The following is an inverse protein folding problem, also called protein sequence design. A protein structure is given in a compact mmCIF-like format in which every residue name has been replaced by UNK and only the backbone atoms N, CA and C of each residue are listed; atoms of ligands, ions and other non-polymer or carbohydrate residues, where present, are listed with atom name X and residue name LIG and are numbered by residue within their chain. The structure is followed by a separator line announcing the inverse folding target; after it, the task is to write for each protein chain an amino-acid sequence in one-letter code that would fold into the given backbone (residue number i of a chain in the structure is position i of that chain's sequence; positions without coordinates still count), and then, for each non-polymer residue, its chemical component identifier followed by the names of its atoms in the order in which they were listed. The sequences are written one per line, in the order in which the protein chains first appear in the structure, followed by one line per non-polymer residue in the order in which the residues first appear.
data_IF_871517645253
#
_entry.id   IF_871517645253
#
_cell.length_a   1.000
_cell.length_b   1.000
_cell.length_c   1.000
_cell.angle_alpha   90.00
_cell.angle_beta   90.00
_cell.angle_gamma   90.00
#
_symmetry.space_group_name_H-M   'P 1'
#
loop_
_entity.id
_entity.type
_entity.pdbx_description
1 polymer ?
#
# COMPACT_ATOMS: atom_id res chain seq x y z
N UNK A 1 -5.95 -0.08 -12.31
CA UNK A 1 -7.24 -1.32 -12.75
C UNK A 1 -8.69 0.07 -12.39
N UNK A 2 -9.24 0.42 -13.17
CA UNK A 2 -9.89 1.66 -12.88
C UNK A 2 -11.23 0.78 -11.93
N UNK A 3 -11.37 2.27 -10.94
CA UNK A 3 -12.36 2.01 -9.49
C UNK A 3 -13.75 1.04 -9.81
N UNK A 4 -14.04 0.25 -9.09
CA UNK A 4 -15.74 -0.30 -9.35
C UNK A 4 -16.57 0.70 -9.44
N UNK A 5 -16.72 2.09 -8.60
CA UNK A 5 -17.41 2.87 -8.49
C UNK A 5 -17.20 4.16 -9.37
N UNK A 6 -17.30 5.40 -9.45
CA UNK A 6 -16.71 6.12 -9.82
C UNK A 6 -16.21 7.63 -8.58
N UNK A 7 -15.03 7.53 -8.63
CA UNK A 7 -14.28 8.25 -7.88
C UNK A 7 -13.62 9.64 -8.26
N UNK A 8 -14.99 10.72 -7.59
CA UNK A 8 -14.75 12.34 -7.48
C UNK A 8 -13.27 12.50 -7.29
N UNK A 9 -12.29 11.85 -6.98
CA UNK A 9 -10.77 12.43 -6.29
C UNK A 9 -10.27 13.34 -7.72
N UNK A 10 -9.93 14.45 -6.57
CA UNK A 10 -9.80 15.42 -7.91
C UNK A 10 -8.67 15.29 -8.50
N UNK A 11 -8.29 15.18 -9.48
CA UNK A 11 -7.07 15.15 -10.40
C UNK A 11 -5.95 15.98 -10.03
N UNK A 12 -5.94 16.87 -9.17
CA UNK A 12 -5.36 17.70 -8.53
C UNK A 12 -5.51 18.37 -7.46
N UNK A 13 -4.82 18.19 -6.21
CA UNK A 13 -5.29 18.55 -5.16
C UNK A 13 -3.82 20.13 -4.73
N UNK A 14 -5.15 20.89 -5.04
CA UNK A 14 -4.75 22.35 -4.89
C UNK A 14 -3.71 22.71 -3.50
N UNK A 15 -3.84 22.08 -2.61
CA UNK A 15 -2.75 22.16 -1.74
C UNK A 15 -1.49 21.78 -1.52
N UNK A 16 -1.29 20.67 -3.24
CA UNK A 16 -0.23 20.10 -2.95
C UNK A 16 0.61 20.61 -3.96
N UNK A 17 0.11 21.78 -4.65
CA UNK A 17 0.86 22.69 -5.80
C UNK A 17 1.64 23.74 -4.65
N UNK A 18 1.32 24.26 -4.11
CA UNK A 18 1.69 24.81 -2.76
C UNK A 18 2.83 24.41 -1.95
N UNK A 19 3.01 23.32 -1.99
CA UNK A 19 3.78 22.91 -1.07
C UNK A 19 5.20 23.22 -1.85
N UNK A 20 6.13 23.67 -1.10
CA UNK A 20 7.65 23.88 -1.29
C UNK A 20 8.47 22.61 -1.50
N UNK A 21 9.83 23.04 -2.30
CA UNK A 21 10.06 21.34 -2.79
C UNK A 21 11.16 20.98 -1.27
N UNK A 22 11.10 21.40 -0.11
CA UNK A 22 11.78 21.00 1.16
C UNK A 22 10.32 20.19 1.92
N UNK A 23 9.33 20.45 1.45
CA UNK A 23 7.89 20.12 1.96
C UNK A 23 7.67 18.82 1.01
N UNK A 24 8.69 18.69 0.05
CA UNK A 24 8.38 17.24 -0.98
C UNK A 24 9.49 16.33 -0.42
N UNK A 25 10.14 16.54 0.43
CA UNK A 25 11.16 15.75 1.18
C UNK A 25 10.58 14.56 1.90
N UNK A 26 11.08 13.17 1.12
CA UNK A 26 10.76 11.92 1.85
C UNK A 26 10.51 11.05 2.69
N UNK A 27 11.09 12.45 3.75
CA UNK A 27 10.52 12.24 5.40
C UNK A 27 9.97 12.76 5.82
N UNK A 28 9.42 13.96 5.22
CA UNK A 28 8.28 14.91 5.46
C UNK A 28 6.62 14.21 5.03
N UNK A 29 7.08 13.69 3.36
CA UNK A 29 6.14 13.18 2.64
C UNK A 29 5.35 11.75 3.67
N UNK A 30 6.60 11.14 4.48
CA UNK A 30 6.19 10.00 4.92
C UNK A 30 5.39 10.32 6.44
N UNK A 31 5.85 11.35 7.01
CA UNK A 31 5.40 12.54 8.46
C UNK A 31 3.86 12.49 7.60
N UNK A 32 3.51 13.08 6.85
CA UNK A 32 2.66 13.15 6.26
C UNK A 32 1.61 11.81 6.19
N UNK A 33 2.07 10.56 5.24
CA UNK A 33 1.20 10.01 5.12
C UNK A 33 0.82 8.94 6.62
N UNK A 34 2.30 8.87 7.46
CA UNK A 34 1.45 8.62 8.90
C UNK A 34 0.28 8.88 9.08
N UNK A 35 0.43 10.44 9.70
CA UNK A 35 -0.49 11.30 10.23
C UNK A 35 -2.01 11.16 9.89
N UNK A 36 -1.73 11.56 8.38
CA UNK A 36 -2.98 11.72 7.65
C UNK A 36 -4.01 10.06 7.48
N UNK A 37 -3.01 9.18 7.80
CA UNK A 37 -3.60 7.74 7.74
C UNK A 37 -4.07 7.40 9.49
N UNK A 38 -3.41 8.55 10.28
CA UNK A 38 -4.26 7.91 11.67
C UNK A 38 -5.38 8.61 11.84
N UNK A 39 -5.45 9.76 11.05
CA UNK A 39 -6.41 10.90 11.53
C UNK A 39 -7.44 10.52 10.16
N UNK A 40 -7.54 9.83 9.41
CA UNK A 40 -8.43 9.00 8.53
C UNK A 40 -8.89 7.88 9.37
N UNK A 41 -8.80 7.17 10.31
CA UNK A 41 -9.08 6.51 11.38
C UNK A 41 -9.70 7.25 12.53
N UNK A 42 -9.47 8.15 12.81
CA UNK A 42 -10.17 8.84 14.10
C UNK A 42 -11.76 9.21 13.71
N UNK A 43 -12.72 8.77 14.39
CA UNK A 43 -14.36 8.61 13.52
C UNK A 43 -14.86 9.91 13.68
N UNK A 44 -14.43 11.41 14.83
CA UNK A 44 -15.16 12.41 14.65
C UNK A 44 -14.04 13.56 14.23
N UNK A 45 -13.23 13.08 13.30
CA UNK A 45 -12.67 14.05 12.19
C UNK A 45 -13.28 14.27 10.87
N UNK A 46 -14.50 13.25 10.83
CA UNK A 46 -15.71 12.99 9.61
C UNK A 46 -16.23 14.09 9.22
N UNK A 47 -16.83 14.76 10.75
CA UNK A 47 -18.29 15.31 11.30
C UNK A 47 -17.64 17.10 11.24
N UNK A 48 -16.89 17.35 11.09
CA UNK A 48 -16.59 19.23 10.84
C UNK A 48 -17.36 20.09 10.30
N UNK A 49 -18.70 19.58 10.02
CA UNK A 49 -19.98 20.76 9.49
C UNK A 49 -21.35 20.49 10.60
N UNK A 50 -21.36 19.14 10.90
CA UNK A 50 -22.76 19.44 11.61
C UNK A 50 -22.09 19.26 13.42
N UNK A 51 -21.17 18.76 13.01
CA UNK A 51 -20.34 19.00 15.01
C UNK A 51 -19.36 19.51 15.47
N UNK A 52 -18.52 20.22 14.68
CA UNK A 52 -17.47 20.82 14.72
C UNK A 52 -16.46 19.75 15.52
N UNK A 53 -16.37 18.56 14.82
CA UNK A 53 -15.76 17.64 15.49
C UNK A 53 -15.60 17.15 16.54
N UNK A 54 -17.57 17.53 17.23
CA UNK A 54 -17.23 17.29 19.01
C UNK A 54 -16.76 18.09 19.80
N UNK A 55 -16.21 19.25 19.31
CA UNK A 55 -14.90 19.98 20.33
C UNK A 55 -16.20 21.10 21.14
N UNK A 56 -17.37 21.04 20.72
CA UNK A 56 -18.72 21.97 21.68
C UNK A 56 -19.39 20.93 22.22
N UNK A 57 -19.12 19.23 22.53
CA UNK A 57 -20.05 18.50 22.87
C UNK A 57 -19.08 18.39 24.06
N UNK A 58 -19.87 18.21 25.53
CA UNK A 58 -18.94 18.21 26.63
C UNK A 58 -19.52 16.80 27.10
N UNK A 59 -18.47 16.22 27.58
CA UNK A 59 -18.51 14.86 28.04
C UNK A 59 -17.83 15.21 29.69
N UNK A 60 -18.94 14.12 30.36
CA UNK A 60 -18.53 13.97 31.93
C UNK A 60 -18.60 12.66 32.49
N UNK A 61 -17.37 11.83 32.42
CA UNK A 61 -16.97 10.74 33.12
C UNK A 61 -16.02 10.75 34.05
N UNK A 62 -16.31 9.93 35.18
CA UNK A 62 -15.79 9.69 36.10
C UNK A 62 -15.29 11.08 36.93
N UNK A 63 -16.23 11.46 37.15
CA UNK A 63 -16.14 13.15 37.59
C UNK A 63 -15.40 14.13 37.23
N UNK A 64 -14.51 14.04 36.00
CA UNK A 64 -13.75 14.84 35.18
C UNK A 64 -14.88 15.20 33.64
N UNK A 65 -14.35 16.09 33.38
CA UNK A 65 -15.35 17.01 32.01
C UNK A 65 -14.46 16.96 31.17
N UNK A 66 -14.44 16.57 29.66
CA UNK A 66 -13.69 16.47 28.53
C UNK A 66 -14.68 17.20 27.41
N UNK A 67 -14.15 17.44 26.54
CA UNK A 67 -14.65 18.03 25.33
C UNK A 67 -14.65 16.11 24.58
N UNK A 68 -16.09 15.94 23.63
CA UNK A 68 -16.08 14.68 23.47
C UNK A 68 -14.78 14.05 22.11
N UNK A 69 -13.99 15.63 21.59
CA UNK A 69 -13.16 15.11 20.83
C UNK A 69 -11.97 15.05 21.62
N UNK A 70 -11.62 15.60 22.94
CA UNK A 70 -10.48 15.40 23.56
C UNK A 70 -10.91 14.19 24.59
N UNK A 71 -11.77 13.82 24.67
CA UNK A 71 -11.77 12.24 25.10
C UNK A 71 -11.90 11.40 24.34
N UNK A 72 -11.75 11.44 22.75
CA UNK A 72 -11.60 10.32 21.85
C UNK A 72 -9.64 10.05 21.35
N UNK A 73 -9.02 11.60 21.57
CA UNK A 73 -7.87 11.85 21.29
C UNK A 73 -7.15 11.99 22.53
N UNK A 74 -7.66 11.64 23.48
CA UNK A 74 -6.61 12.10 25.05
C UNK A 74 -7.04 11.15 25.35
N UNK A 75 -8.35 10.63 26.68
CA UNK A 75 -8.71 10.20 27.32
C UNK A 75 -8.20 8.61 26.95
N UNK A 76 -9.10 8.49 25.83
CA UNK A 76 -9.04 6.74 25.68
C UNK A 76 -7.65 6.17 25.18
N UNK A 77 -6.92 7.14 24.69
CA UNK A 77 -5.35 6.46 24.23
C UNK A 77 -4.88 6.20 25.51
N UNK A 78 -4.87 7.11 26.60
CA UNK A 78 -4.24 7.01 27.67
C UNK A 78 -5.07 5.94 28.71
N UNK A 79 -6.33 5.60 28.52
CA UNK A 79 -6.95 4.47 29.73
C UNK A 79 -7.28 3.14 29.11
N UNK A 80 -7.11 3.13 27.40
CA UNK A 80 -7.60 2.06 26.71
C UNK A 80 -5.97 1.25 26.65
N UNK A 81 -6.49 -0.50 26.91
CA UNK A 81 -4.59 -1.23 26.19
C UNK A 81 -4.92 -1.20 24.99
N UNK A 82 -3.95 -0.58 23.93
CA UNK A 82 -3.91 -1.30 22.69
C UNK A 82 -3.84 -2.75 22.37
N UNK A 83 -4.10 -3.36 21.18
CA UNK A 83 -4.31 -4.60 20.84
C UNK A 83 -2.85 -5.27 20.77
N UNK A 84 -2.99 -6.64 21.30
CA UNK A 84 -1.40 -7.18 21.56
C UNK A 84 -0.45 -7.50 19.69
N UNK A 85 0.28 -7.45 19.81
CA UNK A 85 0.87 -7.59 18.73
C UNK A 85 0.56 -8.97 18.18
N UNK A 86 0.17 -9.96 18.35
CA UNK A 86 0.14 -11.19 17.63
C UNK A 86 -1.66 -11.47 17.35
N UNK A 87 -2.33 -10.46 17.84
CA UNK A 87 -3.83 -10.06 17.12
C UNK A 87 -3.72 -9.66 15.88
N UNK A 88 -2.83 -8.02 16.66
CA UNK A 88 -2.84 -7.26 14.57
C UNK A 88 -1.96 -8.22 13.72
N UNK A 89 -1.26 -9.16 14.18
CA UNK A 89 -0.47 -9.48 12.76
C UNK A 89 -1.57 -10.80 12.49
N UNK A 90 -2.36 -11.45 13.16
CA UNK A 90 -3.37 -12.10 12.65
C UNK A 90 -4.15 -11.72 11.86
N UNK A 91 -5.05 -10.52 12.56
CA UNK A 91 -6.09 -9.28 11.74
C UNK A 91 -5.50 -9.13 10.34
N UNK A 92 -3.90 -8.92 10.28
CA UNK A 92 -3.54 -8.02 9.14
C UNK A 92 -3.49 -8.78 8.28
N UNK A 93 -2.93 -10.63 8.46
CA UNK A 93 -2.76 -11.27 7.29
C UNK A 93 -4.20 -11.80 6.54
N UNK A 94 -5.35 -11.98 7.71
CA UNK A 94 -6.78 -11.78 7.39
C UNK A 94 -6.98 -10.78 6.16
N UNK A 95 -7.07 -9.96 5.96
CA UNK A 95 -7.12 -8.49 5.84
C UNK A 95 -6.48 -7.77 4.22
N UNK A 96 -5.09 -8.65 4.67
CA UNK A 96 -4.25 -7.91 3.09
C UNK A 96 -4.40 -8.45 2.04
N UNK A 97 -4.46 -9.95 2.23
CA UNK A 97 -5.30 -10.27 0.96
C UNK A 97 -6.35 -9.58 0.11
N UNK A 98 -7.66 -8.89 0.97
CA UNK A 98 -8.86 -7.85 0.59
C UNK A 98 -8.57 -6.98 0.12
N UNK A 99 -7.32 -6.43 0.76
CA UNK A 99 -6.27 -4.99 0.56
C UNK A 99 -5.96 -5.25 -0.98
N UNK A 100 -5.09 -6.27 -1.30
CA UNK A 100 -4.46 -6.11 -2.40
C UNK A 100 -4.69 -5.93 -4.01
N UNK A 101 -6.40 -6.02 -3.89
CA UNK A 101 -6.78 -6.61 -4.83
C UNK A 101 -7.67 -4.49 -5.40
N UNK A 102 -7.36 -3.60 -4.79
CA UNK A 102 -8.16 -2.73 -4.91
C UNK A 102 -7.10 -1.37 -5.03
N UNK A 103 -7.58 -0.74 -5.72
CA UNK A 103 -6.80 0.54 -6.02
C UNK A 103 -6.64 1.33 -4.88
N UNK A 104 -5.99 2.34 -4.48
CA UNK A 104 -5.55 2.94 -3.58
C UNK A 104 -6.95 4.01 -3.17
N UNK A 105 -7.63 4.89 -4.26
CA UNK A 105 -8.47 5.33 -3.92
C UNK A 105 -9.85 5.10 -3.35
N UNK A 106 -9.68 3.58 -4.11
CA UNK A 106 -10.98 2.71 -3.42
C UNK A 106 -10.68 2.66 -1.67
N UNK A 107 -9.62 1.62 -1.64
CA UNK A 107 -9.03 1.81 -0.13
C UNK A 107 -9.78 2.64 0.36
N UNK A 108 -9.27 3.94 0.60
CA UNK A 108 -9.68 5.25 1.06
C UNK A 108 -10.63 5.29 1.44
N UNK A 109 -11.64 5.54 0.19
CA UNK A 109 -12.89 5.54 0.94
C UNK A 109 -13.54 4.77 1.55
N UNK A 110 -12.87 3.28 1.37
CA UNK A 110 -13.53 2.14 1.73
C UNK A 110 -13.61 2.62 3.71
N UNK A 111 -12.28 3.09 3.94
CA UNK A 111 -11.78 3.30 5.25
C UNK A 111 -12.27 4.23 5.74
N UNK A 112 -12.76 5.68 4.79
CA UNK A 112 -12.89 6.61 5.12
C UNK A 112 -14.98 6.22 5.92
N UNK A 113 -15.57 5.42 4.89
CA UNK A 113 -17.06 4.77 5.31
C UNK A 113 -16.41 4.56 6.79
N UNK A 114 -16.11 3.14 7.00
CA UNK A 114 -16.22 2.72 8.30
C UNK A 114 -15.82 3.59 9.54
N UNK A 115 -14.85 4.87 9.22
CA UNK A 115 -14.66 5.43 10.21
C UNK A 115 -15.79 6.49 10.57
N UNK A 116 -16.56 7.02 9.73
CA UNK A 116 -17.87 7.96 9.39
C UNK A 116 -18.90 6.99 10.09
N UNK A 117 -19.01 5.81 9.59
CA UNK A 117 -20.19 4.78 10.13
C UNK A 117 -20.03 4.97 12.01
N UNK A 118 -18.56 4.37 12.40
CA UNK A 118 -18.74 4.57 13.80
C UNK A 118 -18.47 5.81 14.23
N UNK A 119 -18.58 7.31 13.92
CA UNK A 119 -18.91 8.82 14.18
C UNK A 119 -20.55 8.66 14.34
N UNK A 120 -21.26 7.97 13.25
CA UNK A 120 -22.31 8.31 13.13
C UNK A 120 -22.93 7.36 14.48
N UNK A 121 -22.25 6.69 15.03
CA UNK A 121 -22.57 5.32 15.81
C UNK A 121 -22.53 6.20 17.26
N UNK A 122 -21.26 6.49 17.52
CA UNK A 122 -20.98 7.57 18.29
C UNK A 122 -22.25 8.57 18.86
N UNK A 123 -22.12 9.56 17.55
CA UNK A 123 -23.25 11.07 17.85
C UNK A 123 -25.11 10.19 18.09
N UNK A 124 -25.24 9.26 17.38
CA UNK A 124 -26.23 8.64 17.95
C UNK A 124 -27.01 8.22 19.29
N UNK A 125 -25.76 7.26 19.79
CA UNK A 125 -25.59 6.87 20.80
C UNK A 125 -26.05 7.74 22.01
N UNK A 126 -25.81 9.77 21.84
CA UNK A 126 -25.90 10.44 22.87
C UNK A 126 -27.10 10.94 22.50
N UNK A 127 -28.07 10.63 21.18
CA UNK A 127 -28.71 11.66 21.13
C UNK A 127 -30.22 11.04 21.65
N UNK A 128 -30.75 11.96 22.61
CA UNK A 128 -32.01 11.65 23.46
C UNK A 128 -33.28 12.35 23.01
N UNK A 129 -34.44 11.47 23.07
CA UNK A 129 -35.65 12.48 22.42
C UNK A 129 -36.03 13.25 24.26
N UNK A 130 -36.25 14.69 23.12
CA UNK A 130 -36.99 15.67 24.59
C UNK A 130 -37.97 15.58 24.11
N UNK A 131 -39.02 15.94 25.16
CA UNK A 131 -40.00 15.69 25.67
C UNK A 131 -41.29 17.21 24.71
N UNK A 132 -40.35 18.04 24.05
CA UNK A 132 -40.62 18.97 22.75
C UNK A 132 -40.11 18.18 21.72
N UNK A 133 -39.99 16.75 21.47
CA UNK A 133 -40.29 16.22 20.09
C UNK A 133 -38.44 16.63 19.63
N UNK A 134 -37.80 17.22 19.83
CA UNK A 134 -36.09 17.90 19.88
C UNK A 134 -35.27 16.39 20.00
N UNK A 135 -34.38 16.18 19.26
CA UNK A 135 -33.47 15.18 19.39
C UNK A 135 -32.04 15.91 19.55
N UNK A 136 -31.12 15.98 20.35
CA UNK A 136 -30.44 17.34 21.26
C UNK A 136 -29.33 16.44 21.98
N UNK A 137 -28.05 16.42 21.84
CA UNK A 137 -27.41 15.80 22.83
C UNK A 137 -27.16 17.11 23.71
N UNK A 138 -27.63 16.17 25.44
CA UNK A 138 -27.28 16.99 26.69
C UNK A 138 -26.23 17.77 26.67
N UNK A 139 -25.84 18.74 27.45
CA UNK A 139 -24.21 19.09 27.84
C UNK A 139 -24.13 19.90 29.09
N UNK A 140 -23.58 18.45 29.95
CA UNK A 140 -22.86 17.88 29.75
C UNK A 140 -23.62 16.40 29.73
N UNK A 141 -23.05 15.87 28.67
CA UNK A 141 -23.18 14.28 28.18
C UNK A 141 -23.22 13.17 29.28
N UNK A 142 -23.42 12.83 30.31
CA UNK A 142 -23.26 11.70 31.22
C UNK A 142 -22.84 10.38 30.43
N UNK A 143 -21.49 10.01 30.66
CA UNK A 143 -20.80 8.84 29.65
C UNK A 143 -21.17 7.62 30.92
N UNK A 144 -21.82 6.80 30.17
CA UNK A 144 -22.05 5.50 31.29
C UNK A 144 -20.74 4.49 31.23
N UNK A 145 -20.27 3.27 32.04
CA UNK A 145 -19.41 2.57 31.92
C UNK A 145 -19.66 1.53 30.68
N UNK A 146 -21.22 1.21 30.59
CA UNK A 146 -21.31 0.57 29.60
C UNK A 146 -21.21 1.68 28.17
N UNK A 147 -20.95 2.58 27.72
CA UNK A 147 -21.39 3.43 26.73
C UNK A 147 -19.37 3.79 26.56
N UNK A 148 -18.92 4.16 27.27
CA UNK A 148 -17.09 3.66 27.65
C UNK A 148 -16.93 2.29 26.78
N UNK A 149 -17.72 1.43 27.41
CA UNK A 149 -16.73 0.18 26.70
C UNK A 149 -16.80 0.01 25.17
N UNK A 150 -17.86 0.35 25.08
CA UNK A 150 -18.70 0.34 23.51
C UNK A 150 -17.13 1.32 22.38
N UNK A 151 -17.18 2.50 23.46
CA UNK A 151 -16.41 3.44 22.52
C UNK A 151 -14.77 3.53 22.78
N UNK A 152 -14.50 2.55 23.68
CA UNK A 152 -13.28 2.32 24.17
C UNK A 152 -12.95 0.45 22.77
N UNK A 153 -13.98 -0.06 22.30
CA UNK A 153 -14.14 -1.29 21.30
C UNK A 153 -13.84 -0.57 20.14
N UNK A 154 -14.50 0.55 19.92
CA UNK A 154 -14.66 1.28 18.40
C UNK A 154 -12.95 1.73 18.51
N UNK A 155 -12.72 2.26 19.43
CA UNK A 155 -11.50 3.24 19.50
C UNK A 155 -10.00 1.70 19.20
N UNK A 156 -10.24 0.73 19.91
CA UNK A 156 -9.29 -0.09 19.92
C UNK A 156 -9.15 -0.60 18.22
N UNK A 157 -10.49 -0.76 17.89
CA UNK A 157 -10.97 -1.34 16.29
C UNK A 157 -9.61 -0.44 15.76
N UNK A 158 -10.48 0.61 15.32
CA UNK A 158 -9.85 2.05 14.79
C UNK A 158 -8.10 2.36 14.50
N UNK A 159 -7.42 1.94 16.10
CA UNK A 159 -6.40 1.96 16.10
C UNK A 159 -5.60 0.82 15.70
N UNK A 160 -6.10 -0.02 15.78
CA UNK A 160 -5.61 -1.48 15.48
C UNK A 160 -5.55 -1.64 14.01
N UNK A 161 -6.81 -1.17 13.38
CA UNK A 161 -6.77 -1.02 12.07
C UNK A 161 -6.13 -0.02 10.97
N UNK A 162 -5.91 1.46 11.86
CA UNK A 162 -4.79 2.56 11.31
C UNK A 162 -2.95 1.89 11.06
N UNK A 163 -3.21 1.41 12.11
CA UNK A 163 -1.65 0.90 12.18
C UNK A 163 -1.52 -0.64 10.98
N UNK A 164 -2.50 -1.37 10.75
CA UNK A 164 -2.45 -2.62 10.30
C UNK A 164 -2.17 -2.01 8.42
N UNK A 165 -3.41 -0.86 8.38
CA UNK A 165 -3.51 -0.46 6.65
C UNK A 165 -2.16 0.73 6.63
N UNK A 166 -1.63 0.93 7.57
CA UNK A 166 -0.38 1.64 7.32
C UNK A 166 0.79 1.14 7.00
N UNK A 167 0.88 -0.33 7.90
CA UNK A 167 1.71 -1.41 7.21
C UNK A 167 1.59 -1.68 5.88
N UNK A 168 0.18 -2.14 5.41
CA UNK A 168 0.40 -1.77 4.05
C UNK A 168 0.54 -1.35 3.06
N UNK A 169 -0.15 0.03 3.26
CA UNK A 169 0.59 1.08 2.58
C UNK A 169 1.89 1.01 2.20
N UNK A 170 2.53 0.83 3.41
CA UNK A 170 4.58 1.15 3.14
C UNK A 170 5.00 0.09 2.77
N UNK A 171 4.51 -1.27 2.78
CA UNK A 171 4.43 -2.31 1.70
C UNK A 171 4.77 -2.51 0.74
N UNK A 172 3.27 -1.77 0.07
CA UNK A 172 3.26 -0.83 -1.30
C UNK A 172 4.55 -0.16 -1.63
N UNK A 173 4.24 1.00 -1.16
CA UNK A 173 5.13 1.91 -1.26
C UNK A 173 6.51 1.32 -1.44
N UNK A 174 7.21 0.08 -0.80
CA UNK A 174 8.25 -0.01 -0.73
C UNK A 174 8.82 -1.11 -2.14
N UNK A 175 7.35 -1.66 -2.27
CA UNK A 175 7.33 -2.89 -3.57
C UNK A 175 7.31 -2.25 -4.72
N UNK A 176 6.55 -1.24 -5.26
CA UNK A 176 6.76 -0.09 -5.62
C UNK A 176 8.33 0.11 -5.72
N UNK A 177 9.11 0.81 -4.98
CA UNK A 177 10.20 1.52 -5.31
C UNK A 177 10.93 0.40 -5.53
N UNK A 178 10.74 -1.04 -5.21
CA UNK A 178 12.10 -2.04 -5.99
C UNK A 178 11.50 -1.87 -7.23
N UNK A 179 10.30 -1.87 -7.64
CA UNK A 179 10.20 -2.19 -9.17
C UNK A 179 10.85 -1.00 -10.12
N UNK A 180 10.27 0.09 -9.81
CA UNK A 180 11.20 0.99 -10.32
C UNK A 180 12.57 1.34 -10.58
N UNK A 181 13.46 0.75 -9.02
CA UNK A 181 14.69 0.53 -9.69
C UNK A 181 15.36 -0.50 -10.40
N UNK A 182 14.13 -1.43 -10.22
CA UNK A 182 14.48 -2.63 -11.00
C UNK A 182 14.37 -2.54 -12.45
N UNK A 183 14.01 -1.51 -12.79
CA UNK A 183 13.39 -0.82 -14.19
C UNK A 183 14.01 -0.34 -14.89
N UNK A 184 14.75 0.66 -13.97
CA UNK A 184 16.34 1.88 -14.00
C UNK A 184 17.02 0.96 -14.04
N UNK A 185 17.63 -0.02 -13.57
CA UNK A 185 18.58 -1.51 -14.12
C UNK A 185 18.74 -2.08 -15.53
N UNK A 186 17.75 -1.92 -16.23
CA UNK A 186 17.12 -2.75 -17.11
C UNK A 186 16.42 -4.56 -16.76
N UNK A 187 16.50 -4.29 -15.21
CA UNK A 187 15.93 -5.90 -14.81
C UNK A 187 14.46 -5.70 -14.45
N UNK A 188 13.92 -4.62 -14.34
CA UNK A 188 12.37 -4.60 -15.12
C UNK A 188 11.62 -6.14 -15.86
N UNK A 189 10.53 -6.47 -15.31
CA UNK A 189 9.77 -7.56 -15.78
C UNK A 189 9.87 -6.95 -17.04
N UNK A 190 10.00 -7.62 -18.07
CA UNK A 190 9.48 -7.69 -19.43
C UNK A 190 8.47 -7.90 -19.71
N UNK A 191 7.56 -6.42 -19.25
CA UNK A 191 6.19 -6.89 -20.38
C UNK A 191 6.41 -7.34 -21.55
N UNK A 192 6.20 -8.42 -21.76
CA UNK A 192 6.21 -9.21 -23.13
C UNK A 192 5.05 -8.49 -23.95
N UNK A 193 5.79 -6.87 -24.63
CA UNK A 193 4.69 -6.39 -24.92
C UNK A 193 4.31 -7.20 -26.22
N UNK A 194 2.78 -7.76 -26.24
CA UNK A 194 2.14 -8.04 -27.66
C UNK A 194 2.03 -7.43 -28.69
N UNK A 195 3.58 -7.47 -29.27
CA UNK A 195 3.69 -6.89 -30.59
C UNK A 195 4.75 -8.19 -31.49
N UNK A 196 4.27 -9.33 -31.11
CA UNK A 196 4.94 -10.14 -31.79
C UNK A 196 4.86 -9.98 -33.10
N UNK A 197 3.59 -9.45 -34.09
CA UNK A 197 3.79 -8.82 -35.22
C UNK A 197 5.07 -7.81 -35.46
N UNK A 198 4.91 -6.81 -34.99
CA UNK A 198 6.24 -5.91 -35.55
C UNK A 198 7.47 -6.23 -35.27
N UNK A 199 7.96 -7.44 -34.62
CA UNK A 199 9.21 -8.11 -34.73
C UNK A 199 9.42 -9.32 -35.31
N UNK A 200 7.92 -9.95 -35.80
CA UNK A 200 7.75 -10.88 -36.51
C UNK A 200 8.83 -11.05 -38.05
N UNK A 201 8.46 -9.53 -38.87
CA UNK A 201 9.24 -9.96 -39.85
C UNK A 201 10.82 -9.20 -39.67
N UNK A 202 11.04 -8.30 -38.86
CA UNK A 202 12.86 -8.82 -38.17
C UNK A 202 13.40 -9.67 -38.11
N UNK A 203 12.41 -10.52 -37.20
CA UNK A 203 13.06 -12.33 -36.88
C UNK A 203 13.03 -12.50 -38.24
N UNK A 204 11.94 -12.42 -38.96
CA UNK A 204 11.85 -13.69 -40.44
C UNK A 204 13.18 -13.37 -41.38
N UNK A 205 13.69 -12.04 -41.35
CA UNK A 205 14.83 -11.77 -42.30
C UNK A 205 15.74 -11.71 -41.71
N UNK A 206 16.26 -12.16 -40.14
CA UNK A 206 17.07 -12.63 -39.29
C UNK A 206 17.48 -13.90 -39.81
N UNK A 207 16.53 -14.65 -39.75
CA UNK A 207 16.76 -15.78 -40.17
C UNK A 207 16.65 -16.24 -41.14
N UNK A 208 16.07 -15.96 -42.37
CA UNK A 208 16.64 -16.18 -44.04
C UNK A 208 18.11 -15.38 -44.12
N UNK A 209 18.69 -14.32 -43.08
CA UNK A 209 20.23 -14.48 -43.22
C UNK A 209 21.43 -15.33 -42.63
N UNK A 210 20.56 -15.40 -41.37
CA UNK A 210 21.93 -16.24 -40.76
C UNK A 210 21.66 -17.82 -40.65
N UNK A 211 20.93 -18.61 -40.86
CA UNK A 211 20.52 -19.71 -41.23
C UNK A 211 20.94 -20.15 -42.03
N UNK A 212 21.12 -19.91 -43.74
CA UNK A 212 21.95 -20.03 -44.72
C UNK A 212 23.06 -19.67 -44.41
N UNK A 213 23.85 -18.58 -43.64
CA UNK A 213 25.06 -18.66 -43.39
C UNK A 213 25.71 -19.43 -42.62
N UNK A 214 25.05 -19.54 -41.24
CA UNK A 214 25.67 -20.79 -40.64
C UNK A 214 25.89 -22.28 -41.68
N UNK A 215 24.75 -22.67 -42.43
CA UNK A 215 24.74 -23.47 -43.08
C UNK A 215 25.56 -24.01 -43.79
N UNK A 216 26.09 -22.46 -44.42
CA UNK A 216 27.48 -22.81 -45.33
C UNK A 216 28.21 -22.61 -44.91
N UNK A 217 28.71 -22.05 -43.63
CA UNK A 217 29.90 -22.35 -42.15
C UNK A 217 30.09 -23.40 -41.90
N UNK A 218 28.98 -24.51 -41.47
CA UNK A 218 28.90 -25.85 -41.40
C UNK A 218 28.81 -26.93 -42.44
N UNK A 219 28.68 -26.34 -43.67
CA UNK A 219 29.06 -27.56 -45.05
C UNK A 219 30.46 -27.27 -45.05
N UNK A 220 31.27 -25.79 -45.18
CA UNK A 220 32.56 -25.73 -45.24
C UNK A 220 33.36 -26.36 -44.43
N UNK A 221 33.17 -26.45 -42.87
CA UNK A 221 34.04 -26.99 -42.03
C UNK A 221 33.61 -28.33 -41.91
N UNK A 222 32.63 -28.55 -42.53
CA UNK A 222 32.85 -30.45 -43.04
C UNK A 222 33.66 -31.24 -43.69
N UNK A 223 33.91 -30.10 -45.29
CA UNK A 223 34.43 -29.97 -45.98
C UNK A 223 36.09 -29.67 -45.64
N UNK A 224 36.40 -29.00 -45.07
CA UNK A 224 37.67 -28.91 -44.58
C UNK A 224 38.24 -29.65 -43.28
N UNK A 225 37.53 -29.83 -42.34
CA UNK A 225 37.59 -30.66 -41.50
C UNK A 225 37.91 -32.71 -41.67
N UNK A 226 38.76 -33.02 -42.57
CA UNK A 226 39.26 -34.17 -42.86
C UNK A 226 40.87 -33.64 -42.71
N UNK A 227 41.24 -32.72 -42.76
CA UNK A 227 42.57 -32.77 -42.65
C UNK A 227 43.26 -32.77 -41.15
N UNK A 228 43.47 -34.12 -40.33
CA UNK A 228 44.69 -34.64 -40.13
C UNK A 228 45.34 -33.79 -39.24
N UNK A 229 44.15 -33.05 -37.91
CA UNK A 229 45.44 -32.90 -36.64
C UNK A 229 45.36 -34.24 -36.06
N UNK A 230 45.54 -35.48 -36.55
CA UNK A 230 46.32 -36.40 -35.50
C UNK A 230 47.27 -36.99 -36.14
N UNK A 231 48.07 -36.01 -37.25
CA UNK A 231 49.73 -36.25 -37.46
C UNK A 231 50.54 -35.66 -36.74
N UNK A 232 50.16 -34.55 -35.80
CA UNK A 232 50.85 -33.64 -35.81
C UNK A 232 51.46 -33.85 -33.93
N UNK A 233 50.48 -34.90 -33.14
CA UNK A 233 50.07 -35.20 -31.69
C UNK A 233 51.22 -36.55 -32.11
N UNK A 234 51.03 -37.40 -33.00
CA UNK A 234 51.94 -38.66 -33.04
C UNK A 234 53.77 -38.13 -33.07
N UNK A 235 53.66 -37.06 -33.96
CA UNK A 235 55.21 -36.70 -34.00
C UNK A 235 55.90 -35.89 -32.47
N UNK A 236 54.86 -35.33 -31.77
CA UNK A 236 55.36 -34.91 -30.69
C UNK A 236 55.73 -35.71 -29.39
N UNK A 237 55.01 -36.89 -29.27
CA UNK A 237 55.29 -37.69 -28.13
C UNK A 237 56.24 -38.60 -28.72
N UNK A 238 56.67 -38.70 -29.93
CA UNK A 238 57.50 -39.46 -30.19
C UNK A 238 59.08 -39.43 -30.35
N UNK A 239 59.52 -37.83 -29.87
CA UNK A 239 61.05 -37.23 -29.42
C UNK A 239 61.14 -37.34 -27.97
N UNK A 240 60.18 -37.79 -27.38
CA UNK A 240 60.52 -37.51 -25.84
C UNK A 240 60.89 -38.61 -24.80
N UNK A 241 60.89 -40.01 -25.42
CA UNK A 241 61.32 -41.29 -25.44
C UNK A 241 62.90 -41.95 -25.74
N UNK A 242 63.72 -40.78 -25.75
CA UNK A 242 64.55 -41.35 -26.02
C UNK A 242 66.54 -40.26 -25.33
N UNK A 243 65.94 -40.34 -24.28
CA UNK A 243 67.03 -39.68 -23.06
C UNK A 243 66.92 -40.14 -22.22
N UNK A 244 67.46 -41.11 -21.55
CA UNK A 244 67.02 -41.65 -20.18
C UNK A 244 68.50 -42.59 -20.38
#
# INVERSE_FOLDING_TARGET
PEPRLPINTPSQLKVLNDLSKKDLDSSRLLRWLVSLLGDLHQPLHWLRGSHDYGRKIQVAYKGSRYSLLEFWEEYLPKNVKPPTAEALEREFQENAMNWGYKAPPELFRDWAREAAEIACEVYSSMEVNHADGSRRIDSPYALSDEQFDRWAAHWRTMAGRAGQRLAFVMQDVIEHRKHKNAHGEGRGHRHHKISATSNFLTNLCIAAMLVPALLVLFRWHSGTGGIATTSLLNSLFKDGAAKA
#
